data_IF_175497455475
#
_entry.id   IF_175497455475
#
_cell.length_a   1.000
_cell.length_b   1.000
_cell.length_c   1.000
_cell.angle_alpha   90.00
_cell.angle_beta   90.00
_cell.angle_gamma   90.00
#
_symmetry.space_group_name_H-M   'P 1'
#
loop_
_entity.id
_entity.type
_entity.pdbx_description
1 polymer ?
#
# COMPACT_ATOMS: atom_id res chain seq x y z
N UNK A 1 14.23 -12.15 -24.78
CA UNK A 1 12.47 -12.44 -24.79
C UNK A 1 12.03 -12.66 -26.22
N UNK A 2 11.27 -13.96 -26.66
CA UNK A 2 10.57 -13.86 -27.85
C UNK A 2 8.88 -12.91 -28.27
N UNK A 3 8.25 -11.91 -29.21
CA UNK A 3 7.26 -11.55 -29.11
C UNK A 3 6.72 -12.29 -30.33
N UNK A 4 5.29 -12.08 -30.33
CA UNK A 4 4.69 -11.94 -31.79
C UNK A 4 2.93 -10.83 -31.39
N UNK A 5 2.34 -11.17 -32.17
CA UNK A 5 1.09 -10.44 -32.43
C UNK A 5 0.16 -11.66 -31.73
N UNK A 6 -0.71 -11.07 -30.92
CA UNK A 6 -1.71 -11.49 -30.31
C UNK A 6 -2.87 -11.19 -30.07
N UNK A 7 -3.78 -11.55 -30.14
CA UNK A 7 -5.74 -10.98 -30.10
C UNK A 7 -5.94 -10.99 -28.56
N UNK A 8 -6.35 -9.97 -27.57
CA UNK A 8 -6.89 -10.58 -26.22
C UNK A 8 -7.97 -9.43 -26.22
N UNK A 9 -8.84 -10.53 -24.91
CA UNK A 9 -10.19 -9.51 -24.54
C UNK A 9 -9.70 -9.37 -22.97
N UNK A 10 -10.32 -8.27 -22.65
CA UNK A 10 -9.58 -7.94 -21.03
C UNK A 10 -10.82 -8.24 -20.34
N UNK A 11 -11.28 -8.57 -19.56
CA UNK A 11 -12.16 -8.44 -18.02
C UNK A 11 -11.53 -7.93 -16.94
N UNK A 12 -11.87 -6.91 -15.70
CA UNK A 12 -11.57 -6.49 -14.62
C UNK A 12 -12.27 -6.23 -13.32
N UNK A 13 -11.95 -6.79 -12.31
CA UNK A 13 -13.11 -6.72 -11.42
C UNK A 13 -12.42 -5.87 -10.55
N UNK A 14 -10.78 -4.87 -10.66
CA UNK A 14 -10.26 -4.35 -9.96
C UNK A 14 -10.79 -2.80 -10.06
N UNK A 15 -11.45 -2.10 -9.05
CA UNK A 15 -11.56 -0.41 -9.14
C UNK A 15 -10.41 0.42 -9.65
N UNK A 16 -11.30 1.11 -10.78
CA UNK A 16 -10.28 2.20 -11.80
C UNK A 16 -10.17 3.11 -10.48
N UNK A 17 -8.60 3.22 -10.77
CA UNK A 17 -8.42 4.58 -9.59
C UNK A 17 -8.41 4.49 -7.95
N UNK A 18 -9.19 3.56 -7.66
CA UNK A 18 -8.85 3.30 -6.17
C UNK A 18 -7.80 3.30 -5.25
N UNK A 19 -6.80 3.18 -5.90
CA UNK A 19 -5.58 3.05 -5.14
C UNK A 19 -5.20 1.59 -5.30
N UNK A 20 -6.11 1.17 -5.84
CA UNK A 20 -5.84 -0.89 -5.48
C UNK A 20 -4.92 -1.40 -6.41
N UNK A 21 -4.00 -0.63 -7.43
CA UNK A 21 -2.96 -1.04 -8.14
C UNK A 21 -3.83 -1.51 -9.81
N UNK A 22 -4.83 -1.16 -10.15
CA UNK A 22 -5.72 -1.77 -11.53
C UNK A 22 -4.44 -1.72 -12.95
N UNK A 23 -3.36 -0.46 -13.02
CA UNK A 23 -2.69 -0.46 -13.52
C UNK A 23 -1.08 -1.80 -13.57
N UNK A 24 -0.73 -1.84 -12.37
CA UNK A 24 0.25 -3.04 -12.18
C UNK A 24 -0.54 -4.20 -12.68
N UNK A 25 -1.67 -4.44 -12.21
CA UNK A 25 -2.76 -5.82 -12.17
C UNK A 25 -2.41 -6.31 -14.26
N UNK A 26 -2.73 -4.72 -15.15
CA UNK A 26 -2.71 -5.09 -16.64
C UNK A 26 -1.31 -4.95 -16.66
N UNK A 27 -0.71 -4.38 -16.54
CA UNK A 27 1.24 -4.52 -16.75
C UNK A 27 1.73 -6.17 -16.59
N UNK A 28 1.05 -6.75 -15.30
CA UNK A 28 1.35 -7.85 -15.08
C UNK A 28 1.08 -9.38 -15.62
N UNK A 29 -0.99 -9.03 -16.32
CA UNK A 29 -1.10 -9.73 -17.14
C UNK A 29 -0.58 -10.15 -18.72
N UNK A 30 -0.07 -8.50 -19.13
CA UNK A 30 0.19 -8.56 -20.38
C UNK A 30 1.86 -9.19 -20.20
N UNK A 31 2.62 -8.91 -19.39
CA UNK A 31 3.50 -9.51 -19.24
C UNK A 31 3.49 -11.19 -18.61
N UNK A 32 2.24 -11.74 -17.97
CA UNK A 32 2.30 -13.13 -18.15
C UNK A 32 1.40 -13.28 -19.72
N UNK A 33 0.82 -12.88 -20.13
CA UNK A 33 0.68 -13.11 -21.57
C UNK A 33 1.78 -13.83 -22.71
N UNK A 34 2.85 -12.58 -22.49
CA UNK A 34 4.16 -12.51 -23.24
C UNK A 34 5.12 -14.28 -22.61
N UNK A 35 4.73 -13.98 -22.04
CA UNK A 35 5.38 -15.26 -21.00
C UNK A 35 5.21 -16.79 -21.71
N UNK A 36 3.77 -16.65 -21.60
CA UNK A 36 3.07 -17.98 -21.73
C UNK A 36 3.26 -18.10 -23.59
N UNK A 37 2.91 -17.24 -24.18
CA UNK A 37 2.35 -17.14 -25.57
C UNK A 37 3.92 -17.64 -26.42
N UNK A 38 4.81 -16.77 -25.75
CA UNK A 38 6.29 -17.17 -26.65
C UNK A 38 6.93 -17.89 -25.74
N UNK A 39 7.88 -17.43 -24.49
CA UNK A 39 8.83 -17.95 -23.56
C UNK A 39 8.62 -18.94 -22.72
N UNK A 40 7.52 -19.90 -23.10
CA UNK A 40 7.00 -20.87 -21.94
C UNK A 40 7.04 -21.08 -20.50
N UNK A 41 6.73 -19.93 -19.85
CA UNK A 41 6.53 -19.36 -19.19
C UNK A 41 7.93 -19.69 -17.92
N UNK A 42 8.98 -19.29 -19.05
CA UNK A 42 10.46 -19.36 -18.21
C UNK A 42 10.73 -18.49 -17.08
N UNK A 43 9.81 -17.11 -17.24
CA UNK A 43 9.86 -15.88 -16.13
C UNK A 43 9.10 -15.97 -15.44
N UNK A 44 9.98 -15.47 -13.58
CA UNK A 44 9.46 -16.05 -12.63
C UNK A 44 8.32 -14.73 -12.27
N UNK A 45 7.36 -14.78 -11.51
CA UNK A 45 6.67 -13.68 -11.39
C UNK A 45 7.22 -12.20 -11.02
N UNK A 46 8.37 -12.58 -10.07
CA UNK A 46 9.07 -11.33 -10.13
C UNK A 46 10.04 -10.40 -11.44
N UNK A 47 10.57 -11.28 -12.34
CA UNK A 47 10.63 -10.71 -13.59
C UNK A 47 9.61 -9.92 -14.34
N UNK A 48 8.23 -10.70 -14.62
CA UNK A 48 7.14 -10.29 -14.78
C UNK A 48 6.92 -8.88 -14.06
N UNK A 49 6.68 -8.61 -12.99
CA UNK A 49 6.89 -7.34 -12.21
C UNK A 49 7.58 -6.47 -12.61
N UNK A 50 8.96 -6.79 -12.98
CA UNK A 50 9.95 -6.09 -13.09
C UNK A 50 9.41 -5.02 -14.68
N UNK A 51 9.13 -5.96 -15.45
CA UNK A 51 8.32 -6.09 -16.96
C UNK A 51 7.30 -4.62 -16.87
N UNK A 52 6.36 -5.14 -16.27
CA UNK A 52 5.11 -4.17 -15.58
C UNK A 52 5.68 -2.55 -15.09
N UNK A 53 6.66 -2.32 -14.49
CA UNK A 53 7.25 -1.26 -13.57
C UNK A 53 8.02 -0.88 -14.73
N UNK A 54 8.58 -1.28 -15.76
CA UNK A 54 9.62 -0.79 -16.64
C UNK A 54 8.21 -0.20 -17.94
N UNK A 55 7.27 -0.64 -18.05
CA UNK A 55 5.97 -0.03 -18.91
C UNK A 55 5.48 1.40 -18.20
N UNK A 56 5.39 1.39 -16.81
CA UNK A 56 4.83 2.02 -16.44
C UNK A 56 5.88 3.25 -16.24
N UNK A 57 6.96 3.04 -16.02
CA UNK A 57 8.52 4.35 -15.99
C UNK A 57 8.33 4.74 -17.45
N UNK A 58 8.60 3.76 -18.05
CA UNK A 58 8.87 4.46 -19.56
C UNK A 58 8.16 4.70 -20.82
N UNK A 59 6.99 4.20 -20.95
CA UNK A 59 6.16 4.31 -21.62
C UNK A 59 5.07 5.37 -21.08
N UNK A 60 4.52 5.24 -20.07
CA UNK A 60 3.17 5.90 -18.80
C UNK A 60 3.68 7.21 -18.48
N UNK A 61 5.17 7.22 -17.92
CA UNK A 61 6.09 8.37 -17.39
C UNK A 61 5.49 8.43 -16.19
N UNK A 62 4.83 7.32 -15.47
CA UNK A 62 4.61 7.25 -13.92
C UNK A 62 5.62 6.88 -13.45
N UNK A 63 6.35 7.75 -12.36
CA UNK A 63 7.37 7.10 -11.75
C UNK A 63 6.59 6.19 -10.34
N UNK A 64 6.71 5.14 -10.67
CA UNK A 64 6.12 4.05 -9.58
C UNK A 64 7.32 3.36 -8.95
N UNK A 65 7.07 2.71 -8.08
CA UNK A 65 7.91 1.95 -7.25
C UNK A 65 7.77 0.29 -7.68
N UNK A 66 8.39 -0.45 -7.34
CA UNK A 66 7.79 -2.31 -7.78
C UNK A 66 7.14 -2.98 -7.10
N UNK A 67 5.88 -2.74 -5.80
CA UNK A 67 4.83 -2.83 -5.16
C UNK A 67 3.56 -3.47 -5.41
N UNK A 68 3.14 -2.67 -5.81
CA UNK A 68 2.10 -3.59 -6.83
C UNK A 68 2.12 -4.12 -7.79
N UNK A 69 3.05 -4.18 -8.57
CA UNK A 69 3.58 -5.17 -9.52
C UNK A 69 4.00 -6.70 -8.98
N UNK A 70 4.51 -6.27 -7.96
CA UNK A 70 5.33 -7.36 -6.93
C UNK A 70 3.90 -8.23 -6.41
N UNK A 71 2.51 -7.32 -5.83
CA UNK A 71 1.36 -8.06 -4.94
C UNK A 71 0.82 -8.62 -6.30
N UNK A 72 0.57 -7.54 -7.05
CA UNK A 72 -0.40 -8.15 -8.37
C UNK A 72 0.43 -9.57 -8.74
N UNK A 73 1.54 -9.87 -9.11
CA UNK A 73 2.09 -10.78 -9.62
C UNK A 73 2.46 -11.91 -8.77
N UNK A 74 2.77 -11.90 -7.66
CA UNK A 74 2.55 -12.78 -6.81
C UNK A 74 2.07 -14.23 -5.72
N UNK A 75 0.69 -13.07 -5.74
CA UNK A 75 -0.48 -13.31 -5.14
C UNK A 75 -0.08 -13.20 -3.51
N UNK A 76 -1.36 -14.02 -2.77
CA UNK A 76 -1.50 -13.79 -1.61
C UNK A 76 -0.60 -13.00 -0.23
N UNK A 77 -0.46 -13.13 0.42
CA UNK A 77 0.51 -11.47 2.28
C UNK A 77 1.58 -12.02 1.60
N UNK A 78 2.14 -11.21 0.84
CA UNK A 78 4.26 -10.82 1.27
C UNK A 78 4.51 -9.93 1.50
N UNK A 79 5.56 -9.69 2.59
CA UNK A 79 6.77 -9.15 2.77
C UNK A 79 7.61 -9.05 1.56
N UNK A 80 7.88 -7.74 1.14
CA UNK A 80 8.89 -7.55 0.22
C UNK A 80 10.34 -6.12 0.92
N UNK A 81 11.15 -6.49 0.44
CA UNK A 81 12.31 -5.88 0.89
C UNK A 81 13.06 -5.42 -0.19
N UNK A 82 13.08 -3.82 -0.04
CA UNK A 82 13.68 -3.22 -1.21
C UNK A 82 15.24 -2.38 -1.11
N UNK A 83 15.82 -3.77 -0.10
CA UNK A 83 17.17 -2.98 -0.08
C UNK A 83 18.42 -3.27 -1.13
N UNK A 84 17.67 -4.51 -2.00
CA UNK A 84 17.85 -4.42 -3.62
C UNK A 84 16.71 -4.33 -4.48
N UNK A 85 16.47 -2.88 -4.64
CA UNK A 85 15.45 -2.22 -5.22
C UNK A 85 15.44 -3.33 -7.27
N UNK A 86 16.25 -3.44 -7.56
CA UNK A 86 16.18 -3.98 -9.15
C UNK A 86 15.81 -5.70 -8.59
N UNK A 87 16.20 -5.92 -7.68
CA UNK A 87 16.00 -7.49 -6.76
C UNK A 87 15.61 -7.79 -5.29
N UNK A 88 14.22 -6.96 -5.43
CA UNK A 88 13.84 -7.47 -3.86
C UNK A 88 13.49 -8.67 -3.23
N UNK A 89 13.59 -9.19 -2.08
CA UNK A 89 13.52 -9.90 -1.60
C UNK A 89 12.28 -10.43 -0.89
N UNK A 90 11.23 -11.54 -1.25
CA UNK A 90 10.03 -11.63 -1.26
C UNK A 90 9.99 -12.39 -0.23
N UNK A 91 9.14 -12.37 0.44
CA UNK A 91 8.80 -13.72 2.03
C UNK A 91 7.24 -14.19 1.86
N UNK A 92 6.74 -14.99 1.08
CA UNK A 92 5.14 -15.39 0.93
C UNK A 92 4.73 -15.54 2.11
N UNK A 93 3.62 -14.85 3.09
CA UNK A 93 2.89 -14.98 3.88
C UNK A 93 1.60 -16.12 3.81
N UNK A 94 1.40 -17.10 4.56
CA UNK A 94 0.48 -18.41 4.62
C UNK A 94 -0.80 -17.42 5.01
N UNK A 95 -1.49 -16.69 5.09
CA UNK A 95 -2.26 -15.44 5.63
C UNK A 95 -3.78 -15.72 5.18
N UNK A 96 -4.94 -16.36 5.88
CA UNK A 96 -6.45 -16.27 5.30
C UNK A 96 -7.03 -15.17 6.33
N UNK A 97 -7.06 -14.11 5.79
CA UNK A 97 -7.78 -13.26 7.49
C UNK A 97 -9.27 -13.56 7.90
N UNK A 98 -10.16 -14.68 6.43
CA UNK A 98 -11.64 -15.08 7.09
C UNK A 98 -11.57 -15.95 7.93
N UNK A 99 -10.00 -16.96 7.62
CA UNK A 99 -9.91 -18.56 8.81
C UNK A 99 -9.53 -17.48 10.11
N UNK A 100 -8.88 -17.04 10.02
CA UNK A 100 -8.93 -16.01 11.43
C UNK A 100 -9.90 -14.85 12.07
N UNK A 101 -10.65 -14.98 11.57
CA UNK A 101 -12.34 -14.33 11.87
C UNK A 101 -12.35 -13.42 11.60
N UNK A 102 -11.85 -12.71 10.60
CA UNK A 102 -11.87 -11.44 9.86
C UNK A 102 -11.70 -10.90 8.59
N UNK A 103 -12.99 -10.22 7.79
CA UNK A 103 -13.18 -9.84 6.78
C UNK A 103 -11.75 -8.93 6.37
N UNK A 104 -10.94 -8.71 5.80
CA UNK A 104 -10.95 -7.60 4.68
C UNK A 104 -11.63 -6.49 3.89
N UNK A 105 -11.64 -5.46 3.96
CA UNK A 105 -12.33 -4.61 3.30
C UNK A 105 -11.68 -3.07 3.12
N UNK A 106 -11.91 -2.42 2.09
CA UNK A 106 -11.60 -1.44 1.32
C UNK A 106 -13.46 -0.46 1.51
N UNK A 107 -13.12 0.75 1.95
CA UNK A 107 -14.15 1.50 1.59
C UNK A 107 -13.70 2.93 0.59
N UNK A 108 -13.61 2.98 -0.60
CA UNK A 108 -13.66 4.34 -1.25
C UNK A 108 -14.37 5.39 -0.72
N UNK A 109 -13.53 6.13 -0.14
CA UNK A 109 -14.01 7.76 -0.30
C UNK A 109 -14.17 8.91 -1.19
N UNK A 110 -13.75 8.31 -2.73
CA UNK A 110 -14.00 9.61 -3.76
C UNK A 110 -12.81 10.24 -3.40
N UNK A 111 -12.80 11.56 -4.06
CA UNK A 111 -11.64 12.51 -4.50
C UNK A 111 -10.73 11.88 -5.53
N UNK A 112 -10.46 13.46 -6.04
CA UNK A 112 -9.42 13.40 -7.35
C UNK A 112 -7.91 13.67 -7.05
N UNK A 113 -7.44 12.70 -7.43
CA UNK A 113 -5.51 12.88 -7.74
C UNK A 113 -5.05 14.19 -7.93
N UNK A 114 -5.62 14.70 -9.30
CA UNK A 114 -5.12 15.62 -10.00
C UNK A 114 -4.67 16.63 -9.07
N UNK A 115 -5.52 16.99 -8.51
CA UNK A 115 -4.79 18.29 -7.50
C UNK A 115 -3.93 18.09 -6.67
N UNK A 116 -3.33 16.82 -6.40
CA UNK A 116 -2.47 16.35 -4.93
C UNK A 116 -1.23 16.38 -5.38
N UNK A 117 -0.77 15.94 -6.58
CA UNK A 117 0.43 15.57 -7.02
C UNK A 117 1.50 16.46 -6.08
N UNK A 118 1.25 17.76 -5.78
CA UNK A 118 2.82 18.22 -4.93
C UNK A 118 2.93 17.42 -3.91
N UNK A 119 1.87 17.47 -3.15
CA UNK A 119 1.40 16.77 -1.91
C UNK A 119 2.01 15.39 -1.52
N UNK A 120 1.65 15.06 -2.82
CA UNK A 120 2.74 13.32 -3.02
C UNK A 120 4.23 13.55 -3.48
N UNK A 121 4.35 14.64 -4.38
CA UNK A 121 6.06 14.56 -4.52
C UNK A 121 6.30 15.41 -3.22
N UNK A 122 5.70 15.80 -2.32
CA UNK A 122 6.56 16.34 -1.05
C UNK A 122 7.35 15.18 0.20
N UNK A 123 6.74 13.65 -0.44
CA UNK A 123 6.59 12.81 0.55
C UNK A 123 8.22 12.45 0.94
N UNK A 124 8.40 11.94 -0.46
CA UNK A 124 10.04 11.07 -1.06
C UNK A 124 10.92 12.83 -0.65
N UNK A 125 10.27 13.62 -1.03
CA UNK A 125 11.81 14.40 -1.41
C UNK A 125 11.86 15.27 0.22
N UNK A 126 11.19 15.45 0.91
CA UNK A 126 11.18 15.63 2.90
C UNK A 126 11.86 15.12 3.30
N UNK A 127 11.75 13.58 3.16
CA UNK A 127 12.22 12.67 3.49
C UNK A 127 13.59 12.03 3.19
N UNK A 128 14.17 12.65 2.23
CA UNK A 128 15.73 12.61 1.37
C UNK A 128 16.45 13.90 2.03
N UNK A 129 15.80 14.80 2.21
CA UNK A 129 16.13 16.27 2.66
C UNK A 129 16.51 15.86 4.17
N UNK A 130 16.06 14.98 4.93
CA UNK A 130 16.55 14.66 6.04
C UNK A 130 17.46 13.44 6.43
N UNK A 131 17.61 12.29 5.23
CA UNK A 131 18.36 11.66 5.03
C UNK A 131 20.05 12.19 4.65
N UNK A 132 19.72 13.02 3.98
CA UNK A 132 20.98 14.19 3.67
C UNK A 132 21.92 14.44 4.94
N UNK A 133 21.30 14.36 6.08
CA UNK A 133 21.85 14.96 6.96
C UNK A 133 22.59 14.17 8.13
N UNK A 134 22.70 12.92 7.20
CA UNK A 134 23.23 11.55 7.72
C UNK A 134 24.32 11.23 6.64
N UNK A 135 24.78 11.69 5.54
CA UNK A 135 25.40 11.19 4.82
C UNK A 135 24.80 10.29 3.57
N UNK A 136 23.20 10.19 3.62
CA UNK A 136 22.68 9.16 2.68
C UNK A 136 21.83 9.84 2.18
N UNK A 137 21.11 9.11 0.61
CA UNK A 137 20.50 8.98 -0.11
C UNK A 137 19.04 9.16 0.50
N UNK A 138 18.45 7.93 1.11
CA UNK A 138 17.54 7.51 1.86
C UNK A 138 17.55 6.76 3.21
N UNK A 139 16.13 6.99 3.76
CA UNK A 139 16.12 6.93 5.34
C UNK A 139 16.23 5.30 5.55
N UNK A 140 16.21 4.53 4.47
CA UNK A 140 16.72 2.76 5.04
C UNK A 140 17.77 3.12 5.59
N UNK A 141 18.94 4.07 4.66
CA UNK A 141 20.51 3.73 5.46
C UNK A 141 20.50 4.47 6.68
N UNK A 142 19.52 4.97 7.45
CA UNK A 142 19.94 5.29 8.57
C UNK A 142 18.95 4.71 9.72
N UNK A 143 19.75 4.21 10.76
CA UNK A 143 19.44 3.45 11.94
C UNK A 143 18.51 4.48 12.89
N UNK A 144 17.49 4.05 13.05
CA UNK A 144 16.28 4.62 14.05
C UNK A 144 16.97 5.10 15.40
N UNK A 145 17.81 4.50 16.09
CA UNK A 145 18.51 5.21 17.41
C UNK A 145 19.37 6.49 17.06
N UNK A 146 20.13 6.18 16.08
CA UNK A 146 21.18 7.13 15.75
C UNK A 146 20.48 8.45 15.49
N UNK A 147 19.15 8.11 14.20
CA UNK A 147 18.17 9.33 14.24
C UNK A 147 17.80 9.95 15.31
N UNK A 148 17.15 9.47 16.28
CA UNK A 148 16.55 9.48 17.26
C UNK A 148 17.52 10.65 18.41
N UNK A 149 19.27 10.30 18.45
CA UNK A 149 20.47 10.65 19.53
C UNK A 149 20.76 11.84 18.37
N UNK A 150 20.68 12.42 17.01
CA UNK A 150 20.44 13.26 16.30
C UNK A 150 19.86 14.18 16.60
N UNK A 151 18.13 14.42 16.87
CA UNK A 151 17.48 14.86 16.10
C UNK A 151 17.19 16.14 16.43
N UNK A 152 17.91 16.88 17.64
CA UNK A 152 17.98 18.07 17.71
C UNK A 152 18.95 18.75 16.49
N UNK A 153 20.49 18.03 16.31
CA UNK A 153 20.94 18.41 15.38
C UNK A 153 20.11 18.42 13.84
N UNK A 154 19.25 17.15 13.83
CA UNK A 154 18.67 16.96 12.51
C UNK A 154 17.81 18.40 11.96
N UNK A 155 16.85 18.62 13.01
CA UNK A 155 15.86 19.86 13.47
C UNK A 155 16.15 21.26 13.08
N UNK A 156 17.54 21.32 13.51
CA UNK A 156 17.81 22.39 13.44
C UNK A 156 18.89 23.02 11.94
N UNK A 157 19.05 21.69 11.32
CA UNK A 157 19.79 22.00 10.03
C UNK A 157 18.76 21.92 8.72
N UNK A 158 17.86 20.51 9.03
CA UNK A 158 16.27 20.50 8.42
C UNK A 158 15.49 21.62 7.91
N UNK A 159 15.40 22.01 9.55
CA UNK A 159 14.55 23.63 9.72
C UNK A 159 12.69 22.99 9.27
N UNK A 160 12.43 21.67 8.90
CA UNK A 160 11.21 21.57 8.42
C UNK A 160 10.93 20.54 8.87
N UNK A 161 10.26 20.93 9.95
CA UNK A 161 9.33 19.93 11.20
C UNK A 161 8.10 18.69 10.48
N UNK A 162 7.68 18.79 9.71
CA UNK A 162 6.95 18.09 9.00
C UNK A 162 8.19 17.30 8.18
N UNK A 163 8.72 17.68 7.58
CA UNK A 163 9.95 16.37 7.25
C UNK A 163 10.79 15.39 7.89
N UNK A 164 10.94 16.09 9.46
CA UNK A 164 11.42 15.35 10.12
C UNK A 164 10.15 13.88 11.07
N UNK A 165 9.16 14.83 11.03
CA UNK A 165 7.73 14.03 11.34
C UNK A 165 7.58 12.84 10.08
N UNK A 166 8.33 13.05 8.99
CA UNK A 166 7.62 12.23 7.73
C UNK A 166 8.64 10.97 7.88
N UNK A 167 10.42 11.39 8.42
CA UNK A 167 11.16 10.43 8.62
C UNK A 167 11.35 9.48 9.92
N UNK A 168 10.56 10.29 10.80
CA UNK A 168 9.75 9.42 11.99
C UNK A 168 9.11 7.85 11.49
N UNK A 169 8.01 8.67 10.99
CA UNK A 169 6.73 7.85 10.41
C UNK A 169 7.71 6.40 9.60
N UNK A 170 8.42 6.67 8.51
CA UNK A 170 9.42 5.58 7.75
C UNK A 170 10.26 4.73 8.56
N UNK A 171 11.14 5.32 9.42
CA UNK A 171 11.68 4.53 10.56
C UNK A 171 10.91 3.61 11.35
N UNK A 172 10.02 3.97 12.13
CA UNK A 172 9.33 3.41 12.96
C UNK A 172 8.34 2.26 11.99
N UNK A 173 7.85 2.91 10.73
CA UNK A 173 6.70 1.82 9.86
C UNK A 173 7.66 0.97 9.23
N UNK A 174 8.67 0.79 8.96
CA UNK A 174 9.85 -0.24 8.68
C UNK A 174 9.55 -1.52 9.95
N UNK A 175 10.14 -0.79 10.78
CA UNK A 175 10.10 -1.36 12.19
C UNK A 175 8.45 -2.59 12.21
N UNK A 176 7.74 -1.80 11.88
CA UNK A 176 6.06 -2.40 12.26
C UNK A 176 5.76 -3.75 10.95
N UNK A 177 6.47 -3.20 10.16
CA UNK A 177 6.09 -4.03 9.00
C UNK A 177 6.98 -5.52 9.18
N UNK A 178 7.99 -5.40 9.81
CA UNK A 178 8.89 -6.28 10.17
C UNK A 178 7.90 -7.50 11.68
N UNK A 179 7.29 -6.54 12.58
CA UNK A 179 6.41 -6.87 13.81
C UNK A 179 5.02 -7.75 13.06
N UNK A 180 4.65 -6.60 11.94
CA UNK A 180 3.47 -7.18 11.40
C UNK A 180 3.66 -8.68 10.71
N UNK A 181 4.74 -8.85 9.72
CA UNK A 181 5.15 -10.42 9.31
C UNK A 181 5.22 -11.44 10.61
N UNK A 182 5.91 -11.11 11.75
CA UNK A 182 6.28 -11.88 12.70
C UNK A 182 4.60 -12.30 13.02
N UNK A 183 3.84 -11.59 13.06
CA UNK A 183 2.48 -11.29 14.19
C UNK A 183 1.70 -12.49 12.96
N UNK A 184 1.40 -11.92 11.80
CA UNK A 184 0.78 -12.91 11.05
C UNK A 184 1.72 -14.30 10.38
N UNK A 185 2.92 -14.85 11.09
CA UNK A 185 3.41 -15.90 10.80
C UNK A 185 2.61 -16.76 11.96
N UNK A 186 2.76 -15.94 13.03
CA UNK A 186 1.94 -16.85 14.15
C UNK A 186 0.91 -16.28 14.79
N UNK A 187 0.55 -16.41 13.50
CA UNK A 187 -1.24 -15.94 13.53
C UNK A 187 -2.03 -15.36 14.63
N UNK A 188 -1.38 -14.25 15.23
CA UNK A 188 -1.64 -13.50 16.02
C UNK A 188 -2.26 -12.51 15.51
N UNK A 189 -3.57 -12.46 15.64
CA UNK A 189 -4.60 -11.02 15.03
C UNK A 189 -4.13 -10.15 15.83
N UNK A 190 -4.36 -10.09 17.18
CA UNK A 190 -4.63 -9.18 18.37
C UNK A 190 -3.52 -8.41 17.93
N UNK A 191 -1.99 -9.03 17.83
CA UNK A 191 -0.75 -7.80 17.73
C UNK A 191 -1.14 -7.30 16.25
N UNK A 192 -1.11 -8.02 15.25
CA UNK A 192 -1.47 -7.67 13.82
C UNK A 192 -2.51 -6.43 13.80
N UNK A 193 -3.65 -6.43 13.93
CA UNK A 193 -4.40 -5.59 13.93
C UNK A 193 -4.16 -4.06 15.02
N UNK A 194 -3.28 -4.40 15.82
CA UNK A 194 -2.78 -3.19 16.87
C UNK A 194 -1.98 -2.62 16.12
N UNK A 195 -0.54 -3.12 15.24
CA UNK A 195 -0.06 -2.52 14.74
C UNK A 195 -0.58 -2.25 13.23
N UNK A 196 -1.48 -2.53 12.85
CA UNK A 196 -2.55 -1.80 11.55
C UNK A 196 -2.76 -0.61 12.02
N UNK A 197 -3.97 -0.80 13.16
CA UNK A 197 -4.31 0.73 13.68
C UNK A 197 -3.19 1.56 14.21
N UNK A 198 -2.16 1.50 14.58
CA UNK A 198 -0.89 2.43 15.25
C UNK A 198 -0.39 2.70 14.02
N UNK A 199 -0.18 1.91 12.63
CA UNK A 199 0.12 2.73 11.28
C UNK A 199 -0.52 3.76 10.74
N UNK A 200 -2.24 3.18 10.96
CA UNK A 200 -3.17 4.19 10.27
C UNK A 200 -2.88 5.66 11.25
N UNK A 201 -2.67 5.74 12.27
CA UNK A 201 -2.68 6.64 13.17
C UNK A 201 -1.20 7.12 13.63
N UNK A 202 0.01 6.91 12.53
CA UNK A 202 1.06 7.21 12.47
C UNK A 202 0.83 7.90 11.16
N UNK A 203 0.15 7.00 10.03
CA UNK A 203 0.15 8.24 8.87
C UNK A 203 -0.59 9.14 8.86
N UNK A 204 -2.00 9.66 9.79
CA UNK A 204 -2.62 10.97 10.44
C UNK A 204 -1.21 11.48 10.74
N UNK A 205 -0.93 11.08 11.80
CA UNK A 205 -0.09 12.33 12.92
C UNK A 205 1.73 12.55 12.47
N UNK A 206 2.47 11.51 11.37
CA UNK A 206 3.39 11.59 11.32
C UNK A 206 3.63 11.60 9.54
N UNK A 207 2.90 10.86 9.02
CA UNK A 207 3.06 11.14 7.38
C UNK A 207 2.38 12.04 6.62
N UNK A 208 1.10 12.28 7.62
CA UNK A 208 0.23 13.61 7.12
C UNK A 208 -0.22 13.52 5.78
N UNK A 209 -0.43 12.02 5.51
CA UNK A 209 -1.06 11.64 4.14
C UNK A 209 -2.56 11.41 4.17
N UNK A 210 -3.58 11.91 5.08
CA UNK A 210 -5.07 11.98 4.90
C UNK A 210 -5.93 12.96 3.86
N UNK A 211 -5.32 14.19 4.15
CA UNK A 211 -5.99 15.07 3.65
C UNK A 211 -4.66 16.38 2.83
N UNK A 212 -5.23 17.01 2.28
CA UNK A 212 -4.53 18.28 1.55
C UNK A 212 -4.78 19.27 2.81
N UNK A 213 -4.27 20.50 2.82
CA UNK A 213 -4.49 21.59 3.84
C UNK A 213 -5.20 22.51 2.41
N UNK A 214 -4.31 22.21 1.50
CA UNK A 214 -5.38 23.11 -0.07
C UNK A 214 -6.43 22.97 -0.17
N UNK A 215 -6.84 21.76 0.00
CA UNK A 215 -8.16 21.17 -0.19
C UNK A 215 -9.31 20.59 0.50
N UNK A 216 -9.92 21.59 1.69
CA UNK A 216 -9.99 21.57 2.54
C UNK A 216 -11.93 20.80 2.62
N UNK A 217 -12.17 20.73 1.55
CA UNK A 217 -13.49 20.31 0.80
C UNK A 217 -13.79 18.63 0.91
N UNK A 218 -12.17 18.40 0.28
CA UNK A 218 -12.51 16.88 0.18
C UNK A 218 -11.72 16.20 1.34
N UNK A 219 -11.96 15.59 2.13
CA UNK A 219 -11.49 15.08 3.19
C UNK A 219 -12.28 13.54 3.32
N UNK A 220 -12.58 12.80 2.93
CA UNK A 220 -13.17 11.42 2.81
C UNK A 220 -12.22 10.31 3.47
N UNK A 221 -11.16 10.62 3.35
CA UNK A 221 -10.37 9.89 4.47
C UNK A 221 -10.53 9.59 5.70
N UNK A 222 -10.16 10.82 6.56
CA UNK A 222 -10.35 11.57 7.87
C UNK A 222 -11.69 11.14 8.63
N UNK A 223 -13.00 11.52 7.25
CA UNK A 223 -14.21 10.71 7.68
C UNK A 223 -14.92 9.25 7.95
N UNK A 224 -14.39 8.79 6.85
CA UNK A 224 -14.20 7.16 7.24
C UNK A 224 -13.97 6.47 8.13
N UNK A 225 -12.28 7.05 8.28
CA UNK A 225 -11.40 6.61 9.65
C UNK A 225 -12.15 6.78 10.84
N UNK A 226 -12.70 8.27 11.11
CA UNK A 226 -13.81 8.15 12.33
C UNK A 226 -14.81 7.44 12.73
N UNK A 227 -15.45 7.11 11.50
CA UNK A 227 -16.79 6.66 11.25
C UNK A 227 -16.31 5.18 11.77
N UNK A 228 -15.35 4.48 10.96
CA UNK A 228 -14.83 3.68 11.15
C UNK A 228 -14.44 2.81 12.43
N UNK A 229 -13.44 3.72 13.40
CA UNK A 229 -13.45 3.74 14.79
C UNK A 229 -13.93 3.49 15.18
N UNK A 230 -14.96 4.38 14.95
CA UNK A 230 -16.41 4.71 16.15
C UNK A 230 -17.03 3.08 15.81
N UNK A 231 -17.48 2.48 15.03
CA UNK A 231 -18.21 1.56 14.21
C UNK A 231 -17.31 0.23 15.33
N UNK A 232 -16.26 -0.05 15.00
CA UNK A 232 -15.18 -0.88 15.32
C UNK A 232 -15.03 -1.25 16.88
N UNK A 233 -15.36 -0.18 17.64
CA UNK A 233 -14.93 0.33 19.01
C UNK A 233 -13.96 -0.80 19.63
N UNK A 234 -12.88 -0.99 18.92
CA UNK A 234 -11.49 -2.09 19.16
C UNK A 234 -11.50 -3.33 18.38
N UNK A 235 -12.90 -3.69 18.15
CA UNK A 235 -13.05 -4.81 17.77
C UNK A 235 -12.36 -5.01 16.18
N UNK A 236 -11.58 -4.59 15.58
CA UNK A 236 -11.08 -4.28 14.42
C UNK A 236 -9.95 -3.44 14.26
N UNK A 237 -9.47 -3.23 13.02
CA UNK A 237 -8.67 -2.25 12.99
C UNK A 237 -8.95 -1.56 11.31
N UNK A 238 -8.23 -0.04 11.14
CA UNK A 238 -8.73 0.51 9.93
C UNK A 238 -7.38 1.37 9.67
N UNK A 239 -6.44 1.73 8.45
CA UNK A 239 -6.02 2.96 8.10
C UNK A 239 -6.07 3.37 6.56
N UNK A 240 -5.35 4.15 6.32
CA UNK A 240 -5.15 4.60 5.16
C UNK A 240 -4.47 3.43 4.20
N UNK A 241 -5.17 3.27 2.68
CA UNK A 241 -4.88 2.23 1.88
C UNK A 241 -3.96 3.50 0.84
N UNK A 242 -2.74 2.89 0.30
CA UNK A 242 -2.12 3.43 -0.61
C UNK A 242 -1.53 4.50 -0.65
N UNK A 243 -1.71 5.52 -1.18
CA UNK A 243 -0.97 7.13 -1.24
C UNK A 243 -1.07 7.80 -0.40
N UNK A 244 -3.08 7.47 0.19
CA UNK A 244 -3.47 8.35 0.60
C UNK A 244 -3.68 9.63 0.18
N UNK A 245 -4.50 10.83 0.69
CA UNK A 245 -5.19 12.26 0.95
C UNK A 245 -6.29 12.55 -0.11
N UNK A 246 -6.22 11.10 -1.26
CA UNK A 246 -7.88 10.76 -1.42
C UNK A 246 -7.66 9.41 -1.87
N UNK A 247 -8.90 8.89 -2.01
CA UNK A 247 -9.10 6.74 -2.69
C UNK A 247 -9.43 6.62 -0.99
N UNK A 248 -8.94 5.58 -0.75
CA UNK A 248 -9.49 4.38 -0.22
C UNK A 248 -8.94 3.79 1.25
N UNK A 249 -9.46 3.82 2.07
CA UNK A 249 -9.23 3.25 3.44
C UNK A 249 -9.24 2.13 3.79
N UNK A 250 -8.28 1.01 4.26
CA UNK A 250 -8.47 -0.68 4.32
C UNK A 250 -8.44 -0.81 5.74
N UNK A 251 -9.78 -1.80 5.94
CA UNK A 251 -10.42 -2.58 7.11
C UNK A 251 -10.58 -3.66 7.42
N UNK A 252 -10.51 -3.91 8.71
CA UNK A 252 -10.67 -5.08 9.14
C UNK A 252 -11.53 -5.64 10.26
N UNK A 253 -12.57 -6.22 10.16
CA UNK A 253 -13.92 -5.92 11.06
C UNK A 253 -13.76 -7.66 11.02
N UNK A 254 -14.35 -7.85 12.53
CA UNK A 254 -15.16 -9.49 12.87
C UNK A 254 -15.92 -9.67 11.43
N UNK A 255 -15.57 -10.91 11.43
CA UNK A 255 -16.55 -11.20 9.85
C UNK A 255 -18.12 -11.23 10.26
N UNK A 256 -18.73 -11.37 11.63
CA UNK A 256 -20.44 -11.25 12.45
C UNK A 256 -20.47 -10.02 11.95
N UNK A 257 -19.81 -8.65 11.80
CA UNK A 257 -19.90 -7.48 12.05
C UNK A 257 -19.94 -6.95 10.45
N UNK A 258 -19.52 -7.62 9.44
CA UNK A 258 -18.96 -7.66 8.07
C UNK A 258 -20.37 -6.83 7.25
N UNK A 259 -21.50 -7.32 7.41
CA UNK A 259 -22.49 -7.00 7.25
C UNK A 259 -23.37 -5.61 7.31
N UNK A 260 -23.18 -5.77 8.86
CA UNK A 260 -23.48 -4.38 9.24
C UNK A 260 -22.53 -2.85 9.18
N UNK A 261 -21.32 -3.17 9.14
CA UNK A 261 -20.79 -2.70 8.83
C UNK A 261 -20.63 -1.68 7.25
N UNK A 262 -20.55 -2.48 6.30
CA UNK A 262 -21.07 -2.25 5.08
C UNK A 262 -22.49 -1.53 4.87
N UNK A 263 -23.78 -1.48 5.91
CA UNK A 263 -24.63 -0.80 5.37
C UNK A 263 -24.14 0.48 6.66
N UNK A 264 -23.83 0.28 7.48
CA UNK A 264 -23.23 1.64 8.20
C UNK A 264 -22.36 2.63 7.59
N UNK A 265 -21.22 1.93 6.26
CA UNK A 265 -20.52 3.20 5.70
C UNK A 265 -21.05 3.10 4.25
N UNK A 266 -21.66 2.46 4.33
CA UNK A 266 -22.47 3.23 2.63
C UNK A 266 -23.75 4.22 2.83
N UNK A 267 -24.06 3.70 4.07
CA UNK A 267 -24.99 5.21 4.60
C UNK A 267 -24.21 6.41 4.57
N UNK A 268 -23.28 6.44 4.68
CA UNK A 268 -22.40 7.91 5.05
C UNK A 268 -21.80 7.68 3.33
N UNK A 269 -21.30 7.13 2.97
CA UNK A 269 -20.38 7.30 1.20
C UNK A 269 -21.20 6.66 0.21
N UNK A 270 -22.39 6.79 -0.01
CA UNK A 270 -23.20 5.81 -0.65
C UNK A 270 -23.08 4.31 -0.95
N UNK A 271 -24.00 3.94 -1.90
CA UNK A 271 -24.31 2.20 -2.24
C UNK A 271 -22.81 1.95 -2.52
N UNK A 272 -22.17 0.66 -2.63
CA UNK A 272 -21.28 -0.10 -3.23
C UNK A 272 -20.02 1.04 -3.34
N UNK A 273 -20.33 1.61 -2.09
CA UNK A 273 -18.25 2.43 -1.77
C UNK A 273 -17.68 1.48 -0.54
N UNK A 274 -18.26 0.20 0.01
CA UNK A 274 -17.45 -0.41 0.48
C UNK A 274 -17.61 -1.71 -0.48
N UNK A 275 -15.98 -2.26 -0.63
CA UNK A 275 -15.46 -3.84 -1.40
C UNK A 275 -15.22 -4.67 -0.29
N UNK A 276 -15.64 -5.80 -0.20
CA UNK A 276 -15.47 -7.04 0.82
C UNK A 276 -14.38 -7.71 -0.23
N UNK A 277 -12.92 -7.59 0.40
CA UNK A 277 -11.66 -8.21 -0.98
C UNK A 277 -11.42 -9.78 -0.38
N UNK A 278 -10.89 -10.37 -1.68
CA UNK A 278 -10.42 -11.92 -1.15
C UNK A 278 -9.24 -11.91 -1.62
N UNK A 279 -8.01 -11.73 -1.07
CA UNK A 279 -6.55 -12.19 -1.58
C UNK A 279 -6.57 -13.79 -1.99
N UNK A 280 -6.27 -13.39 -3.68
CA UNK A 280 -5.70 -14.47 -4.38
C UNK A 280 -4.18 -15.06 -4.19
N UNK A 281 -4.46 -16.51 -3.67
CA UNK A 281 -3.12 -17.06 -2.80
C UNK A 281 -2.49 -17.57 -3.79
N UNK A 282 -3.11 -17.20 -5.51
CA UNK A 282 -2.04 -17.99 -6.56
C UNK A 282 -1.22 -17.01 -7.20
N UNK A 283 0.02 -17.16 -7.59
CA UNK A 283 0.42 -15.87 -7.79
C UNK A 283 0.06 -15.85 -9.91
N UNK A 284 0.06 -14.79 -10.75
CA UNK A 284 -0.31 -14.32 -11.80
C UNK A 284 -0.02 -15.74 -12.23
N UNK A 285 -1.47 -16.75 -12.90
CA UNK A 285 -1.11 -17.83 -13.64
C UNK A 285 -2.37 -18.04 -14.77
N UNK A 286 -1.78 -19.04 -15.62
CA UNK A 286 -3.00 -19.52 -16.94
C UNK A 286 -3.62 -19.91 -16.10
N UNK A 287 -5.04 -19.67 -16.64
CA UNK A 287 -6.09 -20.84 -15.85
C UNK A 287 -6.23 -21.68 -17.07
N UNK A 288 -6.45 -22.93 -16.78
CA UNK A 288 -7.20 -23.87 -18.14
C UNK A 288 -8.46 -24.51 -18.25
#
# INVERSE_FOLDING_TARGET
MKIGGFVANTSTSVLKGSGLSSSAAIEVLVATLFNNLYNRDILEPIDLAILGKFAENNYFGKPSGLMDQIACGQGGVVGIDFAHPEHPSITPISCNFRELGYDLLVVDTGGNHADLTPDYAAIPQEMRSVAACFDRDVLRDVPFGLFMDSLSAVRQHVQNDRAILRAYHYLSENERVDKMLSALQNRDMGTYLGLVNESGDSSFKFLQNLYSTSVAKEQGLPVALAMTERFLEGSGACRVHGGGFAGTIQVYTPVERTKDYIDYMEGVFGECSVTVLAIRNLPTTRLN
#
